data_IF_072696356152
#
_entry.id   IF_072696356152
#
_cell.length_a   1.000
_cell.length_b   1.000
_cell.length_c   1.000
_cell.angle_alpha   90.00
_cell.angle_beta   90.00
_cell.angle_gamma   90.00
#
_symmetry.space_group_name_H-M   'P 1'
#
loop_
_entity.id
_entity.type
_entity.pdbx_description
1 polymer ?
#
# COMPACT_ATOMS: atom_id res chain seq x y z
N UNK A 1 54.30 -29.72 -44.76
CA UNK A 1 53.64 -30.67 -45.16
C UNK A 1 53.75 -31.01 -43.69
N UNK A 2 52.58 -30.82 -43.15
CA UNK A 2 52.10 -31.83 -41.34
C UNK A 2 52.26 -30.63 -40.83
N UNK A 3 51.37 -29.84 -39.77
CA UNK A 3 50.50 -30.68 -38.88
C UNK A 3 49.25 -29.62 -38.63
N UNK A 4 47.86 -30.12 -38.50
CA UNK A 4 46.88 -29.13 -37.89
C UNK A 4 46.79 -29.48 -36.43
N UNK A 5 46.03 -28.52 -36.01
CA UNK A 5 45.41 -29.01 -34.42
C UNK A 5 44.55 -27.77 -34.40
N UNK A 6 43.58 -28.14 -33.99
CA UNK A 6 42.15 -27.37 -33.38
C UNK A 6 42.29 -27.55 -32.37
N UNK A 7 42.25 -26.46 -31.63
CA UNK A 7 41.63 -26.57 -30.07
C UNK A 7 40.11 -26.08 -29.51
N UNK A 8 39.46 -27.17 -29.67
CA UNK A 8 37.87 -26.36 -29.82
C UNK A 8 37.83 -25.68 -28.28
N UNK A 9 37.14 -24.42 -28.55
CA UNK A 9 36.86 -23.57 -27.32
C UNK A 9 35.70 -23.78 -26.33
N UNK A 10 36.54 -23.82 -24.96
CA UNK A 10 35.32 -24.06 -24.01
C UNK A 10 35.10 -22.47 -22.93
N UNK A 11 33.78 -22.40 -23.91
CA UNK A 11 33.46 -20.97 -23.29
C UNK A 11 32.46 -21.35 -21.80
N UNK A 12 33.07 -21.24 -20.69
CA UNK A 12 32.38 -21.50 -19.60
C UNK A 12 31.76 -20.30 -19.07
N UNK A 13 30.33 -20.87 -18.99
CA UNK A 13 28.78 -19.93 -18.68
C UNK A 13 28.74 -20.19 -17.28
N UNK A 14 29.54 -19.15 -15.79
CA UNK A 14 29.21 -19.02 -15.14
C UNK A 14 29.91 -17.16 -14.61
N UNK A 15 29.15 -17.01 -13.89
CA UNK A 15 27.41 -16.66 -13.16
C UNK A 15 26.81 -15.72 -13.71
N UNK A 16 25.82 -15.10 -14.02
CA UNK A 16 24.97 -14.13 -13.26
C UNK A 16 23.70 -14.02 -12.28
N UNK A 17 24.35 -14.38 -11.41
CA UNK A 17 23.36 -14.34 -10.02
C UNK A 17 24.28 -13.00 -9.07
N UNK A 18 24.42 -11.92 -9.82
CA UNK A 18 24.78 -10.61 -9.32
C UNK A 18 23.51 -10.28 -8.15
N UNK A 19 23.41 -10.23 -7.15
CA UNK A 19 21.98 -9.34 -6.75
C UNK A 19 22.28 -8.20 -7.06
N UNK A 20 20.65 -8.04 -6.90
CA UNK A 20 20.18 -6.59 -7.65
C UNK A 20 19.99 -5.98 -6.40
N UNK A 21 20.76 -4.48 -6.87
CA UNK A 21 20.98 -4.23 -5.86
C UNK A 21 19.59 -3.36 -5.01
N UNK A 22 19.63 -3.36 -3.20
CA UNK A 22 19.14 -3.19 -2.54
C UNK A 22 18.35 -1.75 -2.65
N UNK A 23 17.29 -1.28 -3.87
CA UNK A 23 17.11 0.00 -3.73
C UNK A 23 16.81 0.25 -2.27
N UNK A 24 17.61 1.32 -1.80
CA UNK A 24 16.93 1.92 -0.37
C UNK A 24 15.65 2.08 0.04
N UNK A 25 14.71 1.79 1.08
CA UNK A 25 13.49 2.04 0.95
C UNK A 25 13.19 3.46 0.92
N UNK A 26 12.49 4.06 0.05
CA UNK A 26 12.27 5.70 -0.11
C UNK A 26 11.44 6.26 1.03
N UNK A 27 11.47 7.20 1.89
CA UNK A 27 10.63 7.31 3.06
C UNK A 27 10.58 9.37 2.86
N UNK A 28 9.44 9.37 2.35
CA UNK A 28 8.41 10.61 2.09
C UNK A 28 7.58 11.21 3.14
N UNK A 29 7.55 9.97 4.47
CA UNK A 29 6.72 10.84 5.28
C UNK A 29 7.73 11.94 6.54
N UNK A 30 6.64 12.76 6.84
CA UNK A 30 7.05 14.10 7.82
C UNK A 30 8.00 13.69 8.95
N UNK A 31 8.97 14.28 8.95
CA UNK A 31 10.26 13.67 10.31
C UNK A 31 9.15 13.38 11.49
N UNK A 32 8.25 14.40 11.55
CA UNK A 32 7.52 13.96 13.08
C UNK A 32 6.35 13.01 12.91
N UNK A 33 6.09 12.91 11.68
CA UNK A 33 4.96 11.68 11.70
C UNK A 33 5.52 10.35 12.16
N UNK A 34 5.51 9.47 13.10
CA UNK A 34 5.43 8.31 13.47
C UNK A 34 4.57 7.28 12.65
N UNK A 35 5.00 6.21 12.19
CA UNK A 35 4.06 4.74 11.46
C UNK A 35 3.44 4.35 12.84
N UNK A 36 2.33 4.30 12.75
CA UNK A 36 1.19 3.86 13.72
C UNK A 36 1.84 1.95 13.90
N UNK A 37 1.56 1.81 15.55
CA UNK A 37 1.71 0.76 15.73
C UNK A 37 0.94 -0.37 15.29
N UNK A 38 -0.21 0.04 14.81
CA UNK A 38 -1.35 -1.23 13.87
C UNK A 38 -0.85 -1.09 12.67
N UNK A 39 -0.23 -0.14 11.56
CA UNK A 39 0.64 -0.56 10.69
C UNK A 39 1.64 -1.42 10.76
N UNK A 40 2.56 -1.69 11.78
CA UNK A 40 3.83 -2.14 11.67
C UNK A 40 3.25 -3.67 12.36
N UNK A 41 2.10 -4.05 13.36
CA UNK A 41 1.31 -5.40 13.42
C UNK A 41 0.76 -5.82 12.47
N UNK A 42 0.47 -5.25 11.54
CA UNK A 42 -0.42 -5.65 10.47
C UNK A 42 0.30 -6.20 9.42
N UNK A 43 1.27 -5.15 9.12
CA UNK A 43 2.63 -5.88 8.18
C UNK A 43 3.22 -6.97 8.52
N UNK A 44 3.35 -7.01 9.72
CA UNK A 44 4.17 -8.42 10.20
C UNK A 44 2.90 -9.60 10.03
N UNK A 45 1.65 -9.55 10.89
CA UNK A 45 1.16 -10.50 10.54
C UNK A 45 1.00 -10.74 8.85
N UNK A 46 0.42 -9.78 8.43
CA UNK A 46 0.23 -10.35 6.75
C UNK A 46 1.37 -10.90 6.52
N UNK A 47 3.01 -11.20 6.75
CA UNK A 47 4.01 -11.74 6.32
C UNK A 47 4.35 -13.48 6.85
N UNK A 48 4.06 -13.57 8.21
CA UNK A 48 3.67 -14.33 9.46
C UNK A 48 2.60 -15.13 8.97
N UNK A 49 1.60 -14.76 8.38
CA UNK A 49 0.26 -15.54 8.02
C UNK A 49 0.39 -16.07 6.28
N UNK A 50 1.70 -15.12 5.86
CA UNK A 50 1.54 -15.43 4.10
C UNK A 50 0.03 -15.41 3.66
N UNK A 51 -1.08 -14.27 4.19
CA UNK A 51 -2.10 -13.68 3.65
C UNK A 51 -2.25 -12.96 2.41
N UNK A 52 -0.05 -12.22 2.17
CA UNK A 52 -0.04 -11.64 0.77
C UNK A 52 -0.02 -12.88 -0.17
N UNK A 53 0.13 -14.32 0.00
CA UNK A 53 0.10 -15.02 -1.26
C UNK A 53 2.10 -14.89 -1.52
N UNK A 54 2.54 -14.29 -0.92
CA UNK A 54 3.90 -13.76 -1.85
C UNK A 54 4.12 -12.14 -2.65
N UNK A 55 3.03 -11.94 -3.06
CA UNK A 55 2.65 -10.51 -3.73
C UNK A 55 2.99 -9.59 -3.34
N UNK A 56 3.72 -8.20 -3.61
CA UNK A 56 3.66 -6.99 -2.61
C UNK A 56 2.85 -6.49 -1.85
N UNK A 57 2.69 -5.95 -1.18
CA UNK A 57 1.42 -5.41 -0.69
C UNK A 57 1.73 -3.70 -0.19
N UNK A 58 0.40 -3.16 0.18
CA UNK A 58 1.10 -1.79 0.84
C UNK A 58 -0.39 -1.49 2.17
N UNK A 59 0.00 -0.89 3.10
CA UNK A 59 -0.60 -1.29 3.86
C UNK A 59 -0.61 0.68 3.99
N UNK A 60 -2.39 1.20 4.27
CA UNK A 60 -2.72 2.41 4.58
C UNK A 60 -3.38 2.68 5.10
N UNK A 61 -2.97 3.22 6.21
CA UNK A 61 -3.57 4.37 7.55
C UNK A 61 -4.21 5.55 7.33
N UNK A 62 -5.55 6.03 6.75
CA UNK A 62 -5.82 7.18 6.63
C UNK A 62 -6.30 7.75 7.92
N UNK A 63 -6.25 7.84 9.05
CA UNK A 63 -6.12 8.68 10.31
C UNK A 63 -5.31 9.14 10.52
N UNK A 64 -4.06 8.52 10.00
CA UNK A 64 -2.80 9.36 10.17
C UNK A 64 -2.24 9.45 8.33
N UNK A 65 -2.72 9.56 7.49
CA UNK A 65 -2.59 10.21 5.91
C UNK A 65 -1.48 9.37 5.48
N UNK A 66 -1.05 7.96 5.91
CA UNK A 66 0.18 7.38 5.02
C UNK A 66 0.16 6.42 4.32
N UNK A 67 0.77 5.82 3.61
CA UNK A 67 0.76 4.59 2.92
C UNK A 67 1.80 3.96 2.90
N UNK A 68 2.46 2.73 3.48
CA UNK A 68 3.64 1.57 3.30
C UNK A 68 3.54 0.98 2.14
N UNK A 69 4.12 1.01 1.86
CA UNK A 69 4.66 -0.09 0.73
C UNK A 69 5.79 -1.51 0.94
N UNK A 70 5.17 -2.63 1.00
CA UNK A 70 5.67 -3.49 1.01
C UNK A 70 6.12 -4.69 -0.04
N UNK A 71 7.61 -5.37 -0.51
CA UNK A 71 8.00 -6.15 -1.18
C UNK A 71 6.81 -7.77 -0.56
N UNK A 72 6.88 -8.63 -1.56
CA UNK A 72 6.03 -9.84 -0.75
C UNK A 72 7.06 -10.23 0.35
N UNK A 73 8.02 -9.81 0.05
CA UNK A 73 8.78 -10.80 1.46
C UNK A 73 8.86 -9.78 2.54
N UNK A 74 7.47 -8.74 2.74
CA UNK A 74 7.76 -7.66 4.20
C UNK A 74 9.00 -7.06 3.98
N UNK A 75 9.73 -6.61 2.96
CA UNK A 75 10.86 -5.66 3.11
C UNK A 75 10.56 -4.35 3.00
N UNK A 76 10.14 -3.95 3.96
CA UNK A 76 9.64 -1.94 3.35
C UNK A 76 10.30 -1.24 1.53
N UNK A 77 9.72 -0.70 0.97
CA UNK A 77 10.26 -0.18 0.24
C UNK A 77 9.99 0.85 -0.05
N UNK A 78 8.99 1.55 0.66
CA UNK A 78 8.73 2.89 0.97
C UNK A 78 7.43 3.28 1.88
N UNK A 79 7.48 4.40 2.29
CA UNK A 79 6.59 5.29 3.15
C UNK A 79 6.12 6.78 2.84
N UNK A 80 4.94 7.21 2.76
CA UNK A 80 4.56 8.19 2.29
C UNK A 80 3.23 8.96 2.81
N UNK A 81 3.21 10.37 2.86
CA UNK A 81 1.73 10.55 3.07
C UNK A 81 0.66 10.46 1.34
N UNK A 82 -0.55 10.46 2.04
CA UNK A 82 -1.34 9.92 0.92
C UNK A 82 -2.60 10.92 1.01
N UNK A 83 -3.24 11.38 0.19
CA UNK A 83 -4.41 11.46 0.32
C UNK A 83 -5.70 11.12 -0.32
N UNK A 84 -6.67 11.32 1.04
CA UNK A 84 -7.76 10.04 1.24
C UNK A 84 -8.73 11.13 1.00
N UNK A 85 -10.32 9.57 0.32
CA UNK A 85 -11.47 10.50 0.58
C UNK A 85 -11.88 11.63 1.26
N UNK A 86 -12.29 12.71 1.26
CA UNK A 86 -12.92 13.89 1.89
C UNK A 86 -14.06 14.08 2.96
N UNK A 87 -14.59 12.56 2.66
CA UNK A 87 -15.28 11.77 4.02
C UNK A 87 -14.83 10.92 4.94
N UNK A 88 -14.90 10.80 6.00
CA UNK A 88 -14.35 9.70 6.99
C UNK A 88 -15.90 8.27 7.03
N UNK A 89 -15.19 7.37 6.38
CA UNK A 89 -16.03 6.33 6.60
C UNK A 89 -15.25 5.53 5.84
N UNK A 90 -15.96 3.88 5.91
CA UNK A 90 -15.18 2.64 5.51
C UNK A 90 -15.56 2.11 4.51
N UNK A 91 -17.01 2.66 4.03
CA UNK A 91 -17.65 1.63 2.83
C UNK A 91 -17.63 2.74 1.30
N UNK A 92 -18.16 2.09 0.55
CA UNK A 92 -18.22 2.72 -1.01
C UNK A 92 -19.77 2.94 -0.86
N UNK A 93 -20.23 4.04 -1.36
CA UNK A 93 -21.67 4.17 -1.06
C UNK A 93 -22.12 3.26 -2.25
N UNK A 94 -23.56 2.43 -2.54
CA UNK A 94 -24.02 1.68 -3.47
C UNK A 94 -24.10 2.48 -4.59
N UNK A 95 -23.68 1.82 -5.65
CA UNK A 95 -24.00 2.70 -7.17
C UNK A 95 -22.63 3.92 -6.91
N UNK A 96 -21.98 4.17 -6.04
CA UNK A 96 -20.96 5.20 -6.37
C UNK A 96 -20.00 5.28 -7.67
N UNK A 97 -19.53 3.97 -7.97
CA UNK A 97 -18.51 4.10 -8.83
C UNK A 97 -19.09 4.17 -10.52
N UNK A 98 -20.88 4.67 -10.30
CA UNK A 98 -21.54 4.72 -11.53
C UNK A 98 -22.05 6.62 -11.58
N UNK A 99 -21.57 6.90 -10.57
CA UNK A 99 -21.57 8.32 -11.01
C UNK A 99 -20.74 8.91 -11.53
N UNK A 100 -20.31 10.36 -12.00
CA UNK A 100 -19.25 11.32 -12.44
C UNK A 100 -19.11 11.96 -11.15
N UNK A 101 -17.75 12.36 -11.09
CA UNK A 101 -16.98 12.54 -10.04
C UNK A 101 -17.36 13.93 -9.18
N UNK A 102 -17.96 14.96 -10.33
CA UNK A 102 -18.90 16.05 -9.53
C UNK A 102 -19.98 15.70 -8.92
N UNK A 103 -20.79 14.53 -9.05
CA UNK A 103 -21.80 13.96 -8.81
C UNK A 103 -22.08 13.52 -7.43
N UNK A 104 -20.86 13.26 -6.97
CA UNK A 104 -20.64 12.12 -5.71
C UNK A 104 -20.75 12.63 -4.15
N UNK A 105 -22.22 13.24 -3.86
CA UNK A 105 -22.25 13.17 -2.52
C UNK A 105 -21.18 13.81 -1.39
N UNK A 106 -21.05 14.78 -1.06
CA UNK A 106 -19.84 14.89 0.03
C UNK A 106 -19.56 13.96 1.16
N UNK A 107 -20.71 13.61 1.74
CA UNK A 107 -20.33 12.43 2.59
C UNK A 107 -20.10 10.97 1.67
N UNK A 108 -20.33 10.52 0.61
CA UNK A 108 -19.98 9.77 -0.05
C UNK A 108 -18.90 9.39 -0.91
N UNK A 109 -17.89 10.19 -0.33
CA UNK A 109 -16.63 10.26 -0.93
C UNK A 109 -15.64 10.17 0.02
N UNK A 110 -15.38 8.46 0.29
CA UNK A 110 -14.83 7.60 0.72
C UNK A 110 -13.63 7.24 0.54
N UNK A 111 -13.07 6.51 1.36
CA UNK A 111 -11.88 5.78 0.87
C UNK A 111 -11.93 4.50 1.74
N UNK A 112 -12.63 3.32 1.29
CA UNK A 112 -13.20 2.21 1.75
C UNK A 112 -12.24 1.39 2.58
N UNK A 113 -12.32 0.41 4.04
CA UNK A 113 -11.43 -0.14 4.64
C UNK A 113 -11.52 -1.31 4.54
N UNK A 114 -10.51 -2.01 4.46
CA UNK A 114 -10.28 -3.49 3.97
C UNK A 114 -9.29 -4.32 3.53
N UNK A 115 -9.21 -5.24 2.65
CA UNK A 115 -8.28 -6.19 2.52
C UNK A 115 -8.30 -6.06 0.85
N UNK A 116 -7.72 -5.81 -0.21
CA UNK A 116 -8.49 -5.47 -1.71
C UNK A 116 -7.35 -6.43 -2.56
N UNK A 117 -7.68 -6.97 -3.44
CA UNK A 117 -6.46 -7.47 -4.49
C UNK A 117 -6.92 -7.20 -6.02
N UNK A 118 -5.57 -6.12 -6.23
CA UNK A 118 -5.88 -4.85 -6.71
C UNK A 118 -4.46 -4.73 -8.32
N UNK A 119 -4.61 -3.95 -8.96
CA UNK A 119 -3.31 -3.86 -9.67
C UNK A 119 -3.49 -2.85 -11.26
N UNK A 120 -2.80 -3.09 -11.92
CA UNK A 120 -2.62 -2.32 -13.32
C UNK A 120 -4.09 -2.60 -14.07
N UNK A 121 -4.75 -1.81 -14.52
CA UNK A 121 -5.97 -1.89 -15.65
C UNK A 121 -6.75 -0.57 -16.30
N UNK A 122 -7.10 -1.11 -17.48
CA UNK A 122 -7.62 0.27 -18.17
C UNK A 122 -8.57 1.04 -17.17
N UNK A 123 -8.21 2.90 -17.79
CA UNK A 123 -9.55 3.42 -17.47
C UNK A 123 -9.60 4.19 -18.31
N UNK A 124 -11.07 4.50 -18.46
CA UNK A 124 -11.66 5.19 -19.32
C UNK A 124 -10.74 6.76 -19.89
N UNK A 125 -10.90 7.43 -18.34
CA UNK A 125 -9.90 8.90 -18.83
C UNK A 125 -8.78 8.81 -18.52
N UNK A 126 -8.23 8.12 -17.96
CA UNK A 126 -6.43 8.19 -17.19
C UNK A 126 -5.95 6.86 -18.22
N UNK A 127 -6.56 5.95 -19.39
CA UNK A 127 -5.73 5.03 -20.20
C UNK A 127 -5.28 3.55 -19.20
N UNK A 128 -4.54 3.66 -17.64
CA UNK A 128 -4.00 3.04 -17.54
C UNK A 128 -3.94 3.46 -15.87
N UNK A 129 -4.59 2.88 -15.04
CA UNK A 129 -4.78 3.45 -13.37
C UNK A 129 -4.24 2.12 -12.51
N UNK A 130 -3.86 2.49 -11.39
CA UNK A 130 -3.51 1.17 -10.36
C UNK A 130 -4.56 0.91 -9.70
N UNK A 131 -5.74 -0.12 -10.00
CA UNK A 131 -6.80 0.30 -8.78
C UNK A 131 -6.71 -0.71 -7.71
N UNK A 132 -6.98 -0.26 -6.90
CA UNK A 132 -7.01 -1.05 -5.48
C UNK A 132 -8.13 -1.68 -5.41
N UNK A 133 -9.56 -1.22 -5.60
CA UNK A 133 -10.66 -1.97 -5.82
C UNK A 133 -11.23 -1.75 -6.89
N UNK A 134 -11.31 -2.71 -7.89
CA UNK A 134 -12.05 -2.84 -9.15
C UNK A 134 -13.70 -2.38 -9.16
N UNK A 135 -14.00 -2.63 -8.03
CA UNK A 135 -16.23 -3.02 -7.99
C UNK A 135 -16.10 -1.68 -7.01
N UNK A 136 -15.37 -0.77 -6.54
CA UNK A 136 -15.56 0.71 -5.57
C UNK A 136 -15.03 1.54 -6.56
N UNK A 137 -14.38 1.39 -7.77
CA UNK A 137 -13.22 2.14 -8.82
C UNK A 137 -12.47 3.32 -8.09
N UNK A 138 -12.12 2.35 -7.05
CA UNK A 138 -10.86 2.76 -6.06
C UNK A 138 -9.32 2.43 -6.62
N UNK A 139 -9.15 3.49 -7.21
CA UNK A 139 -7.72 3.72 -7.41
C UNK A 139 -6.28 4.23 -6.90
N UNK A 140 -5.21 3.86 -6.88
CA UNK A 140 -3.96 4.78 -5.98
C UNK A 140 -3.22 5.02 -7.68
N UNK A 141 -2.93 6.31 -7.26
CA UNK A 141 -2.27 7.37 -8.51
C UNK A 141 -1.61 8.34 -8.03
N UNK A 142 -0.38 9.00 -9.10
CA UNK A 142 0.57 10.60 -8.75
C UNK A 142 -0.88 11.69 -8.41
N UNK A 143 0.01 12.69 -7.94
CA UNK A 143 -1.16 14.08 -7.81
C UNK A 143 -1.74 14.30 -9.36
N UNK A 144 -3.33 13.99 -9.82
CA UNK A 144 -3.21 14.70 -10.88
C UNK A 144 -2.87 15.96 -11.13
N UNK A 145 -2.69 16.44 -12.44
CA UNK A 145 -2.25 17.95 -12.54
C UNK A 145 -3.42 19.35 -12.23
N UNK A 146 -3.05 19.29 -10.76
CA UNK A 146 -4.83 19.19 -10.27
C UNK A 146 -5.26 21.06 -10.54
N UNK A 147 -6.68 21.15 -9.89
CA UNK A 147 -7.32 22.69 -10.06
C UNK A 147 -6.62 23.17 -8.52
N UNK A 148 -6.11 24.83 -8.84
CA UNK A 148 -5.79 25.64 -7.65
C UNK A 148 -6.86 25.03 -6.67
N UNK A 149 -7.73 25.01 -6.15
CA UNK A 149 -8.56 24.71 -5.19
C UNK A 149 -9.01 23.93 -4.61
N UNK A 150 -8.34 23.03 -4.93
CA UNK A 150 -8.32 21.79 -4.05
C UNK A 150 -6.92 21.85 -3.40
N UNK A 151 -5.94 22.58 -3.59
CA UNK A 151 -4.33 22.42 -3.11
C UNK A 151 -4.20 21.51 -2.69
N UNK A 152 -4.35 20.52 -3.73
CA UNK A 152 -3.66 18.82 -3.17
C UNK A 152 -2.29 18.50 -2.71
N UNK A 153 -1.26 20.07 -3.44
CA UNK A 153 0.28 19.53 -3.13
C UNK A 153 0.40 20.29 -1.68
N UNK A 154 -0.01 21.12 -1.06
CA UNK A 154 -0.05 21.84 0.08
C UNK A 154 -0.64 20.67 0.61
N UNK A 155 -1.41 20.34 0.71
CA UNK A 155 -2.37 19.21 1.66
C UNK A 155 -1.96 18.23 1.66
N UNK A 156 -1.33 17.63 0.26
CA UNK A 156 -0.09 16.36 0.76
C UNK A 156 1.16 16.28 1.96
N UNK A 157 1.86 17.68 1.51
CA UNK A 157 3.04 18.41 2.35
C UNK A 157 2.84 19.02 3.65
N UNK A 158 1.29 18.68 3.73
CA UNK A 158 0.73 19.26 5.42
C UNK A 158 0.67 17.90 6.57
N UNK A 159 1.21 18.59 7.85
CA UNK A 159 2.12 17.94 8.75
C UNK A 159 0.54 17.44 9.38
N UNK A 160 -0.37 17.69 9.20
CA UNK A 160 -1.98 17.23 9.79
C UNK A 160 -2.39 16.36 9.11
N UNK A 161 -2.90 15.14 9.27
CA UNK A 161 -3.56 14.19 8.57
C UNK A 161 -5.02 14.81 8.47
N UNK A 162 -5.94 14.98 8.66
CA UNK A 162 -6.76 15.80 8.57
C UNK A 162 -6.95 16.79 7.20
N UNK A 163 -5.78 17.35 6.94
CA UNK A 163 -5.44 18.28 5.62
C UNK A 163 -5.43 17.18 4.27
N UNK A 164 -5.03 15.82 4.32
CA UNK A 164 -5.08 15.07 3.66
C UNK A 164 -6.36 14.33 3.01
N UNK A 165 -7.64 14.78 3.43
CA UNK A 165 -8.96 14.31 3.70
C UNK A 165 -9.74 15.31 2.34
N UNK A 166 -9.39 14.77 0.95
CA UNK A 166 -9.79 15.71 -0.32
C UNK A 166 -10.43 15.42 -1.49
N UNK A 167 -9.95 13.86 -1.67
CA UNK A 167 -10.28 13.05 -3.28
C UNK A 167 -11.85 12.34 -2.86
N UNK A 168 -12.66 11.86 -3.90
CA UNK A 168 -13.52 11.64 -3.70
C UNK A 168 -13.81 10.19 -3.57
N UNK A 169 -12.52 9.45 -3.17
CA UNK A 169 -12.10 8.01 -2.60
C UNK A 169 -11.03 7.28 -3.12
N UNK A 170 -10.11 8.35 -4.37
CA UNK A 170 -9.22 7.52 -4.44
C UNK A 170 -8.01 8.29 -3.85
N UNK A 171 -7.19 7.18 -4.07
CA UNK A 171 -5.55 7.40 -2.96
C UNK A 171 -4.95 8.34 -4.06
N UNK A 172 -4.32 9.77 -3.55
CA UNK A 172 -3.16 10.21 -4.33
C UNK A 172 -1.89 9.85 -3.33
N UNK A 173 -1.01 10.31 -4.12
CA UNK A 173 0.48 10.15 -3.61
C UNK A 173 1.07 11.27 -4.28
N UNK A 174 2.86 11.33 -3.99
CA UNK A 174 3.43 11.84 -4.55
C UNK A 174 3.99 11.60 -6.28
N UNK A 175 3.69 12.16 -6.97
CA UNK A 175 4.54 11.76 -8.59
C UNK A 175 5.82 11.08 -8.39
N UNK A 176 6.85 11.69 -7.42
CA UNK A 176 8.37 10.79 -6.92
C UNK A 176 8.07 9.49 -6.09
N UNK A 177 7.22 9.52 -5.15
CA UNK A 177 6.88 8.40 -4.96
C UNK A 177 6.27 7.27 -5.84
N UNK A 178 5.32 7.52 -6.13
CA UNK A 178 4.36 6.76 -7.65
C UNK A 178 5.50 6.14 -8.41
N UNK A 179 5.85 6.92 -9.30
CA UNK A 179 7.34 6.85 -10.11
C UNK A 179 7.99 5.65 -9.94
N UNK A 180 8.91 6.18 -8.48
CA UNK A 180 10.16 5.47 -8.07
C UNK A 180 9.56 4.06 -7.55
N UNK A 181 8.54 3.81 -6.45
CA UNK A 181 8.14 2.89 -5.62
C UNK A 181 6.77 2.17 -6.30
N UNK A 182 5.87 2.87 -6.25
CA UNK A 182 4.39 2.19 -6.60
C UNK A 182 4.35 1.58 -7.49
N UNK A 183 4.70 2.11 -8.74
CA UNK A 183 5.19 1.78 -10.59
C UNK A 183 5.44 0.47 -10.60
N UNK A 184 6.71 0.10 -9.79
CA UNK A 184 7.65 -0.56 -10.49
C UNK A 184 6.82 -2.05 -9.21
N UNK A 185 7.11 -1.62 -8.29
CA UNK A 185 6.40 -2.59 -7.29
C UNK A 185 5.19 -3.35 -7.09
N UNK A 186 4.03 -2.88 -8.06
CA UNK A 186 2.83 -3.11 -8.28
C UNK A 186 2.67 -3.64 -9.80
N UNK A 187 3.67 -3.70 -10.33
CA UNK A 187 3.38 -3.99 -11.88
C UNK A 187 2.55 -4.97 -12.15
N UNK A 188 2.91 -6.40 -11.68
CA UNK A 188 2.24 -7.70 -11.13
C UNK A 188 0.89 -7.92 -10.62
N UNK A 189 0.43 -6.54 -9.89
CA UNK A 189 -0.21 -6.17 -8.98
C UNK A 189 0.03 -6.81 -7.64
N UNK A 190 -0.78 -6.54 -6.33
CA UNK A 190 -0.53 -6.54 -5.46
C UNK A 190 -1.70 -6.47 -4.02
N UNK A 191 -1.34 -7.03 -3.44
CA UNK A 191 -2.68 -6.96 -2.24
C UNK A 191 -2.35 -5.68 -1.45
N UNK A 192 -3.51 -4.77 -1.07
CA UNK A 192 -3.60 -3.49 -0.54
C UNK A 192 -4.76 -3.99 0.86
N UNK A 193 -4.20 -3.52 2.04
CA UNK A 193 -4.98 -3.41 3.41
C UNK A 193 -5.14 -2.04 3.92
N UNK A 194 -6.16 -1.46 3.66
CA UNK A 194 -6.86 -0.34 4.42
C UNK A 194 -7.42 -0.36 5.73
N UNK A 195 -6.94 0.84 6.76
CA UNK A 195 -7.16 0.79 8.02
C UNK A 195 -8.68 1.35 8.38
N UNK A 196 -9.66 0.88 8.78
CA UNK A 196 -11.31 1.55 9.25
C UNK A 196 -10.69 2.77 9.85
N UNK A 197 -11.25 3.70 9.47
CA UNK A 197 -11.64 5.41 10.55
C UNK A 197 -12.77 4.89 11.12
N UNK A 198 -13.75 4.05 10.94
CA UNK A 198 -14.97 3.99 12.56
C UNK A 198 -15.36 2.69 12.38
N UNK A 199 -15.44 1.16 11.41
CA UNK A 199 -15.16 0.12 12.09
C UNK A 199 -14.13 -0.19 13.26
N UNK A 200 -14.33 -1.53 13.54
CA UNK A 200 -13.26 -1.41 14.30
C UNK A 200 -12.31 -2.52 13.87
N UNK A 201 -11.34 -2.72 13.95
CA UNK A 201 -10.03 -3.89 13.43
C UNK A 201 -10.71 -5.33 13.61
N UNK A 202 -11.38 -5.74 14.25
CA UNK A 202 -12.04 -7.13 14.62
C UNK A 202 -12.78 -7.33 13.68
N UNK A 203 -13.57 -6.13 12.94
CA UNK A 203 -14.75 -6.13 11.83
C UNK A 203 -13.99 -6.37 10.39
N UNK A 204 -13.23 -5.25 10.35
CA UNK A 204 -12.25 -4.99 9.05
C UNK A 204 -11.01 -6.30 8.57
N UNK A 205 -10.55 -6.50 9.53
CA UNK A 205 -9.63 -7.64 9.71
C UNK A 205 -9.52 -8.67 10.99
N UNK A 206 -10.66 -9.72 11.12
CA UNK A 206 -10.76 -10.58 11.98
C UNK A 206 -9.75 -11.78 11.86
N UNK A 207 -8.99 -12.02 11.07
CA UNK A 207 -8.04 -13.08 11.46
C UNK A 207 -6.65 -12.32 12.15
N UNK A 208 -6.77 -10.98 11.74
CA UNK A 208 -5.71 -10.17 12.28
C UNK A 208 -5.98 -9.84 13.77
N UNK A 209 -6.94 -9.37 14.33
CA UNK A 209 -7.36 -9.21 15.23
C UNK A 209 -7.64 -10.43 16.21
N UNK A 210 -7.96 -11.27 15.88
CA UNK A 210 -7.56 -12.77 16.44
C UNK A 210 -6.08 -13.43 16.92
N UNK A 211 -5.26 -13.22 15.88
CA UNK A 211 -3.74 -13.39 15.90
C UNK A 211 -3.28 -12.39 17.18
N UNK A 212 -3.92 -11.39 17.43
CA UNK A 212 -3.59 -9.80 18.54
C UNK A 212 -3.73 -10.58 19.59
N UNK A 213 -5.00 -11.25 19.83
CA UNK A 213 -6.04 -11.51 20.87
C UNK A 213 -4.68 -13.00 21.88
N UNK A 214 -4.05 -13.80 20.40
CA UNK A 214 -3.69 -15.07 21.02
C UNK A 214 -2.45 -14.91 21.81
N UNK A 215 -1.48 -13.60 21.33
CA UNK A 215 -0.51 -13.47 21.63
C UNK A 215 -0.26 -12.82 22.83
N UNK A 216 -1.17 -11.97 23.24
CA UNK A 216 -1.72 -11.41 24.41
C UNK A 216 -2.15 -12.57 25.66
N UNK A 217 -2.81 -13.34 25.29
CA UNK A 217 -3.26 -14.85 26.01
C UNK A 217 -1.25 -15.32 26.41
N UNK A 218 -0.56 -16.05 25.25
CA UNK A 218 0.22 -16.38 25.45
C UNK A 218 1.59 -16.24 26.55
N UNK A 219 1.95 -14.53 26.12
CA UNK A 219 2.40 -13.47 27.42
C UNK A 219 2.30 -13.39 28.70
N UNK A 220 0.65 -13.45 28.70
CA UNK A 220 0.41 -13.39 30.69
C UNK A 220 0.67 -14.99 30.61
N UNK A 221 0.36 -16.08 30.34
CA UNK A 221 0.98 -17.70 30.81
C UNK A 221 2.15 -17.68 30.56
N UNK A 222 3.06 -16.86 29.78
CA UNK A 222 4.37 -16.98 29.82
C UNK A 222 4.96 -16.24 31.55
N UNK A 223 4.42 -15.21 31.52
CA UNK A 223 4.95 -14.27 32.92
C UNK A 223 4.12 -14.86 34.09
N UNK A 224 2.84 -15.74 34.22
CA UNK A 224 2.20 -16.35 35.13
C UNK A 224 3.07 -17.59 35.72
N UNK A 225 3.87 -18.12 34.66
CA UNK A 225 5.09 -19.25 34.91
C UNK A 225 5.94 -18.87 35.38
N UNK A 226 6.71 -17.89 34.98
CA UNK A 226 8.35 -17.29 35.06
C UNK A 226 8.45 -17.04 36.35
N UNK A 227 6.58 -16.43 37.09
CA UNK A 227 7.04 -15.98 38.74
C UNK A 227 6.89 -17.07 39.76
N UNK A 228 6.99 -18.41 39.30
CA UNK A 228 6.58 -19.57 40.37
C UNK A 228 8.00 -20.27 40.37
#
# INVERSE_FOLDING_TARGET
MALAVACSGVANARDKDAPAPSVAAVDELPPDQSVSETVIELAGWVVASKDNQGYPFAVMDKAAAQVLVFGGDGKLRGAAPALFGSAIGDHSAPGVAKLALSAIPGHDRTTPAGRFIGGYGPSDDAGRVLWVDYDSAVSMHPLPPGSPKEKRAERLASPSPDDNRVTHGCINVSPAFYEQIVQSTFEKGGVFYILPDKDSIAKTFPEFAQSRGDAKDEGEKGARRASK
#
